data_IF_780807047612
#
_entry.id   IF_780807047612
#
_cell.length_a   1.000
_cell.length_b   1.000
_cell.length_c   1.000
_cell.angle_alpha   90.00
_cell.angle_beta   90.00
_cell.angle_gamma   90.00
#
_symmetry.space_group_name_H-M   'P 1'
#
loop_
_entity.id
_entity.type
_entity.pdbx_description
1 polymer ?
#
# COMPACT_ATOMS: atom_id res chain seq x y z
N UNK A 1 -23.23 51.21 -26.94
CA UNK A 1 -21.81 50.15 -26.83
C UNK A 1 -21.09 50.35 -25.92
N UNK A 2 -21.34 50.94 -24.63
CA UNK A 2 -20.55 51.10 -23.63
C UNK A 2 -20.79 50.39 -22.11
N UNK A 3 -22.03 49.41 -22.58
CA UNK A 3 -22.60 48.57 -21.33
C UNK A 3 -22.20 47.27 -21.14
N UNK A 4 -21.50 46.69 -21.89
CA UNK A 4 -21.55 44.96 -21.89
C UNK A 4 -19.99 45.30 -21.96
N UNK A 5 -19.25 46.21 -22.24
CA UNK A 5 -18.04 45.74 -21.71
C UNK A 5 -17.40 45.76 -20.47
N UNK A 6 -18.24 46.56 -19.91
CA UNK A 6 -18.16 47.18 -18.13
C UNK A 6 -18.73 45.52 -17.89
N UNK A 7 -19.53 44.68 -17.85
CA UNK A 7 -20.24 43.76 -17.70
C UNK A 7 -19.15 42.57 -17.68
N UNK A 8 -18.63 42.27 -18.85
CA UNK A 8 -17.03 41.64 -19.13
C UNK A 8 -16.06 41.95 -18.21
N UNK A 9 -15.64 42.95 -18.29
CA UNK A 9 -14.78 43.18 -17.01
C UNK A 9 -15.13 42.93 -15.84
N UNK A 10 -16.52 43.55 -14.78
CA UNK A 10 -16.67 42.96 -14.07
C UNK A 10 -17.22 41.07 -13.08
N UNK A 11 -17.63 40.34 -14.11
CA UNK A 11 -17.83 39.56 -14.58
C UNK A 11 -16.39 38.57 -14.47
N UNK A 12 -15.11 39.29 -14.75
CA UNK A 12 -14.17 38.34 -15.01
C UNK A 12 -13.04 38.56 -13.80
N UNK A 13 -13.16 39.51 -12.93
CA UNK A 13 -12.70 40.51 -12.19
C UNK A 13 -13.67 39.23 -10.79
N UNK A 14 -14.59 38.46 -10.98
CA UNK A 14 -15.41 38.20 -9.82
C UNK A 14 -15.00 36.51 -10.39
N UNK A 15 -14.63 36.01 -11.34
CA UNK A 15 -13.99 34.67 -11.19
C UNK A 15 -12.58 34.67 -11.60
N UNK A 16 -11.72 35.71 -11.47
CA UNK A 16 -10.62 35.27 -11.71
C UNK A 16 -10.20 34.75 -10.10
N UNK A 17 -10.62 35.32 -8.95
CA UNK A 17 -10.19 34.70 -7.98
C UNK A 17 -10.38 33.71 -7.25
N UNK A 18 -11.80 32.95 -8.16
CA UNK A 18 -12.77 31.60 -7.95
C UNK A 18 -11.65 30.37 -8.78
N UNK A 19 -11.30 30.45 -10.08
CA UNK A 19 -10.47 30.29 -10.77
C UNK A 19 -9.05 29.33 -10.06
N UNK A 20 -8.19 30.63 -9.39
CA UNK A 20 -7.27 30.53 -9.11
C UNK A 20 -7.56 29.78 -7.51
N UNK A 21 -8.32 29.98 -6.58
CA UNK A 21 -8.84 29.53 -5.75
C UNK A 21 -8.68 27.83 -5.97
N UNK A 22 -9.26 27.12 -7.04
CA UNK A 22 -9.96 26.14 -7.18
C UNK A 22 -8.71 25.35 -7.62
N UNK A 23 -7.74 26.02 -8.53
CA UNK A 23 -6.30 25.41 -8.95
C UNK A 23 -5.58 25.27 -7.92
N UNK A 24 -5.55 25.74 -6.52
CA UNK A 24 -5.04 25.62 -5.53
C UNK A 24 -5.11 25.05 -4.77
N UNK A 25 -6.36 24.82 -4.25
CA UNK A 25 -7.07 23.66 -3.99
C UNK A 25 -7.10 21.98 -4.12
N UNK A 26 -7.36 22.16 -5.78
CA UNK A 26 -7.36 21.05 -6.72
C UNK A 26 -5.82 20.40 -7.28
N UNK A 27 -4.66 21.45 -7.42
CA UNK A 27 -3.38 20.77 -7.36
C UNK A 27 -3.09 19.97 -6.40
N UNK A 28 -3.24 20.20 -4.39
CA UNK A 28 -2.41 19.14 -3.29
C UNK A 28 -3.29 17.91 -3.43
N UNK A 29 -4.59 18.15 -3.39
CA UNK A 29 -5.58 17.19 -3.53
C UNK A 29 -5.96 16.27 -4.92
N UNK A 30 -5.57 16.48 -5.78
CA UNK A 30 -5.24 15.86 -6.90
C UNK A 30 -4.00 14.75 -7.13
N UNK A 31 -3.00 15.44 -6.81
CA UNK A 31 -1.56 14.87 -6.87
C UNK A 31 -1.53 13.82 -5.47
N UNK A 32 -2.21 13.95 -4.23
CA UNK A 32 -2.32 13.12 -3.11
C UNK A 32 -3.51 11.84 -3.61
N UNK A 33 -4.49 12.34 -4.11
CA UNK A 33 -5.18 10.88 -4.62
C UNK A 33 -4.70 10.22 -5.82
N UNK A 34 -3.81 10.82 -6.84
CA UNK A 34 -2.89 9.74 -7.62
C UNK A 34 -1.96 9.33 -6.77
N UNK A 35 -1.40 9.65 -5.53
CA UNK A 35 -0.55 8.40 -4.84
C UNK A 35 -0.76 7.82 -4.38
N UNK A 36 -2.01 7.83 -3.26
CA UNK A 36 -2.63 6.88 -2.93
C UNK A 36 -3.24 5.67 -3.69
N UNK A 37 -3.88 5.96 -5.29
CA UNK A 37 -4.24 5.19 -6.02
C UNK A 37 -3.24 4.00 -6.28
N UNK A 38 -1.71 5.19 -6.48
CA UNK A 38 -0.80 4.19 -7.03
C UNK A 38 -0.43 2.98 -6.16
N UNK A 39 -0.06 3.72 -4.50
CA UNK A 39 0.35 2.85 -3.76
C UNK A 39 -0.89 1.66 -3.30
N UNK A 40 -2.02 1.62 -3.42
CA UNK A 40 -3.10 0.66 -3.09
C UNK A 40 -3.12 -0.53 -4.85
N UNK A 41 -2.46 -0.14 -5.98
CA UNK A 41 -2.41 -0.83 -6.68
C UNK A 41 -1.47 -1.88 -7.11
N UNK A 42 0.17 -0.99 -6.51
CA UNK A 42 1.49 -1.57 -6.41
C UNK A 42 1.07 -2.54 -4.86
N UNK A 43 0.31 -2.26 -3.86
CA UNK A 43 -0.03 -3.64 -2.89
C UNK A 43 -0.53 -4.54 -3.24
N UNK A 44 -1.71 -4.28 -4.23
CA UNK A 44 -2.51 -5.51 -4.78
C UNK A 44 -1.64 -6.02 -5.42
N UNK A 45 -0.44 -5.83 -6.51
CA UNK A 45 0.09 -6.81 -7.03
C UNK A 45 0.90 -6.99 -6.57
N UNK A 46 1.74 -6.35 -5.52
CA UNK A 46 2.89 -6.95 -4.10
C UNK A 46 1.85 -8.13 -3.77
N UNK A 47 0.41 -8.03 -3.35
CA UNK A 47 -0.17 -9.65 -2.55
C UNK A 47 -0.03 -10.57 -3.93
N UNK A 48 -1.02 -9.96 -4.84
CA UNK A 48 -1.08 -11.62 -6.12
C UNK A 48 0.04 -11.94 -6.40
N UNK A 49 1.55 -11.41 -6.59
CA UNK A 49 2.62 -11.83 -6.95
C UNK A 49 3.32 -13.01 -5.45
N UNK A 50 2.51 -11.96 -4.68
CA UNK A 50 2.72 -13.44 -3.00
C UNK A 50 2.11 -14.71 -2.92
N UNK A 51 0.80 -14.34 -3.61
CA UNK A 51 -0.13 -15.47 -3.58
C UNK A 51 0.20 -16.58 -5.13
N UNK A 52 0.75 -16.00 -5.99
CA UNK A 52 1.08 -16.63 -7.11
C UNK A 52 2.38 -17.57 -6.66
N UNK A 53 3.40 -16.86 -6.11
CA UNK A 53 4.83 -17.42 -6.09
C UNK A 53 4.30 -18.71 -5.02
N UNK A 54 3.82 -18.40 -3.97
CA UNK A 54 3.46 -19.43 -2.92
C UNK A 54 3.09 -20.41 -3.18
N UNK A 55 1.79 -20.30 -4.31
CA UNK A 55 1.02 -21.22 -4.70
C UNK A 55 1.89 -22.49 -5.95
N UNK A 56 3.16 -21.67 -6.81
CA UNK A 56 3.69 -22.34 -6.95
C UNK A 56 4.97 -22.76 -6.42
N UNK A 57 5.50 -22.78 -5.39
CA UNK A 57 7.01 -22.69 -4.52
C UNK A 57 5.63 -24.13 -3.56
N UNK A 58 4.39 -24.14 -3.25
CA UNK A 58 3.85 -25.47 -2.71
C UNK A 58 3.51 -26.02 -3.64
N UNK A 59 2.87 -25.67 -4.49
CA UNK A 59 2.03 -26.65 -5.87
C UNK A 59 2.49 -27.84 -6.64
N UNK A 60 3.34 -26.17 -7.31
CA UNK A 60 4.33 -27.12 -8.38
C UNK A 60 5.93 -27.54 -7.61
N UNK A 61 6.31 -27.42 -7.02
CA UNK A 61 7.83 -27.38 -6.51
C UNK A 61 7.77 -28.53 -5.47
N UNK A 62 6.52 -28.97 -4.32
CA UNK A 62 6.12 -29.60 -3.47
C UNK A 62 7.07 -28.50 -1.67
N UNK A 63 7.42 -27.60 -1.79
CA UNK A 63 7.69 -27.36 -0.96
C UNK A 63 7.21 -27.21 0.61
N UNK A 64 7.52 -27.45 1.55
CA UNK A 64 6.99 -27.00 2.67
C UNK A 64 6.32 -25.91 2.72
N UNK A 65 4.77 -25.88 3.30
CA UNK A 65 4.09 -24.53 3.68
C UNK A 65 5.27 -23.37 3.95
N UNK A 66 5.62 -23.33 5.16
CA UNK A 66 6.27 -22.37 5.64
C UNK A 66 7.60 -21.69 5.07
N UNK A 67 8.21 -23.09 3.96
CA UNK A 67 8.95 -22.31 3.08
C UNK A 67 8.66 -21.77 2.06
N UNK A 68 7.57 -22.80 1.56
CA UNK A 68 6.89 -21.95 0.17
C UNK A 68 6.44 -20.35 0.92
N UNK A 69 5.88 -19.99 2.47
CA UNK A 69 5.44 -19.04 2.69
C UNK A 69 6.48 -17.63 2.84
N UNK A 70 7.77 -18.23 3.09
CA UNK A 70 9.07 -17.26 3.42
C UNK A 70 9.48 -16.93 1.92
N UNK A 71 9.39 -17.99 0.73
CA UNK A 71 9.77 -17.52 -0.37
C UNK A 71 9.02 -16.53 -1.00
N UNK A 72 7.76 -16.63 -1.20
CA UNK A 72 6.39 -16.07 -1.38
C UNK A 72 6.88 -14.30 -0.75
N UNK A 73 7.10 -14.41 0.53
CA UNK A 73 7.28 -13.08 1.02
C UNK A 73 8.02 -12.55 0.34
N UNK A 74 9.81 -13.04 0.81
CA UNK A 74 10.69 -12.26 -0.10
C UNK A 74 10.90 -12.11 -1.55
N UNK A 75 9.95 -12.78 -2.49
CA UNK A 75 9.91 -12.31 -3.66
C UNK A 75 8.36 -11.00 -3.76
N UNK A 76 7.60 -11.33 -3.05
CA UNK A 76 6.82 -10.53 -2.80
C UNK A 76 7.29 -8.68 -2.48
N UNK A 77 8.20 -8.66 -1.33
CA UNK A 77 8.81 -7.83 -0.80
C UNK A 77 9.91 -7.20 -1.71
N UNK A 78 10.41 -7.93 -2.33
CA UNK A 78 11.45 -7.29 -3.36
C UNK A 78 10.70 -6.63 -4.53
N UNK A 79 9.53 -7.46 -5.32
CA UNK A 79 8.86 -6.97 -6.05
C UNK A 79 8.49 -5.42 -6.19
N UNK A 80 7.70 -5.50 -4.92
CA UNK A 80 7.45 -3.99 -3.81
C UNK A 80 8.24 -3.02 -4.06
N UNK A 81 9.46 -3.13 -3.85
CA UNK A 81 10.83 -2.02 -3.35
C UNK A 81 11.28 -2.18 -5.12
N UNK A 82 11.38 -2.92 -5.88
CA UNK A 82 11.71 -2.51 -7.15
C UNK A 82 10.53 -1.91 -8.03
N UNK A 83 9.43 -1.80 -7.51
CA UNK A 83 8.39 -1.06 -7.92
C UNK A 83 8.12 0.34 -7.23
N UNK A 84 8.69 1.08 -5.85
CA UNK A 84 8.93 1.92 -5.18
C UNK A 84 10.03 2.39 -5.67
N UNK A 85 10.76 1.92 -6.17
CA UNK A 85 12.80 2.47 -6.65
C UNK A 85 11.92 3.07 -7.69
N UNK A 86 10.99 2.32 -8.79
CA UNK A 86 10.81 2.71 -10.36
C UNK A 86 10.17 3.91 -10.19
N UNK A 87 9.25 4.17 -9.52
CA UNK A 87 8.42 4.99 -9.25
C UNK A 87 8.35 6.54 -8.62
N UNK A 88 9.07 6.34 -7.29
CA UNK A 88 9.48 7.34 -6.37
C UNK A 88 10.97 7.85 -7.06
N UNK A 89 11.90 7.59 -7.95
CA UNK A 89 13.05 7.83 -8.32
C UNK A 89 13.12 8.97 -9.14
N UNK A 90 12.10 9.35 -9.79
CA UNK A 90 11.92 10.48 -10.38
C UNK A 90 11.56 11.51 -9.75
N UNK A 91 12.67 12.35 -9.01
CA UNK A 91 12.65 13.93 -8.42
C UNK A 91 12.85 13.60 -6.75
N UNK A 92 13.64 14.25 -6.21
CA UNK A 92 14.27 15.01 -5.16
C UNK A 92 13.65 14.20 -3.90
N UNK A 93 14.06 13.69 -3.14
CA UNK A 93 13.56 13.68 -1.59
C UNK A 93 14.85 12.94 -0.87
N UNK A 94 15.63 13.82 0.55
CA UNK A 94 16.49 13.48 0.88
C UNK A 94 16.19 12.24 1.87
N UNK A 95 15.39 11.77 1.77
CA UNK A 95 14.50 10.83 3.37
C UNK A 95 13.77 9.51 2.63
N UNK A 96 14.06 8.97 1.52
CA UNK A 96 13.53 8.01 0.95
C UNK A 96 13.94 6.87 1.86
N UNK A 97 15.45 6.86 2.02
CA UNK A 97 15.70 5.82 2.97
C UNK A 97 15.13 5.05 3.88
N UNK A 98 15.19 6.54 4.99
CA UNK A 98 14.40 6.24 6.72
C UNK A 98 13.04 5.58 6.33
N UNK A 99 12.23 6.25 5.15
CA UNK A 99 10.67 5.69 5.21
C UNK A 99 10.98 4.28 4.31
N UNK A 100 11.82 3.59 3.56
CA UNK A 100 11.69 2.58 3.12
C UNK A 100 12.25 1.58 4.22
N UNK A 101 13.50 1.86 5.33
CA UNK A 101 13.41 1.31 6.36
C UNK A 101 12.29 0.23 7.29
N UNK A 102 11.29 1.92 7.53
CA UNK A 102 10.55 1.87 8.27
C UNK A 102 9.16 0.79 7.62
N UNK A 103 9.17 1.10 6.24
CA UNK A 103 8.35 0.51 5.36
C UNK A 103 8.97 -1.35 5.51
N UNK A 104 9.79 -1.76 5.62
CA UNK A 104 10.82 -3.19 5.70
C UNK A 104 10.48 -3.48 7.06
N UNK A 105 10.44 -2.73 7.66
CA UNK A 105 10.11 -3.58 9.22
C UNK A 105 8.85 -3.58 9.47
N UNK A 106 7.90 -2.75 9.32
CA UNK A 106 6.31 -2.71 9.01
C UNK A 106 5.95 -4.44 8.33
N UNK A 107 6.62 -4.56 7.21
CA UNK A 107 6.16 -5.63 6.32
C UNK A 107 6.93 -7.17 7.06
N UNK A 108 8.30 -7.17 7.83
CA UNK A 108 8.37 -8.25 8.71
C UNK A 108 7.52 -8.21 9.79
N UNK A 109 6.88 -7.34 10.62
CA UNK A 109 6.22 -7.64 11.59
C UNK A 109 4.50 -8.44 11.32
N UNK A 110 4.81 -7.79 9.85
CA UNK A 110 2.83 -8.43 9.17
C UNK A 110 3.46 -9.94 9.18
N UNK A 111 4.45 -10.09 8.30
CA UNK A 111 4.92 -11.68 8.15
C UNK A 111 4.90 -12.41 8.68
N UNK A 112 5.41 -11.86 10.10
CA UNK A 112 5.97 -13.00 11.40
C UNK A 112 4.06 -13.34 11.77
N UNK A 113 3.25 -11.94 12.48
CA UNK A 113 1.80 -12.63 12.37
C UNK A 113 1.31 -13.38 11.27
N UNK A 114 1.35 -13.55 10.33
CA UNK A 114 0.42 -13.81 9.04
C UNK A 114 1.59 -15.66 9.21
N UNK A 115 2.99 -15.79 9.46
CA UNK A 115 3.25 -17.09 9.53
C UNK A 115 2.69 -17.88 10.81
N UNK A 116 2.74 -16.87 11.92
CA UNK A 116 2.20 -17.55 12.84
C UNK A 116 0.66 -18.40 13.14
N UNK A 117 -0.39 -17.11 12.06
CA UNK A 117 -1.67 -17.73 12.47
C UNK A 117 -1.29 -18.70 10.94
N UNK A 118 -0.50 -18.92 10.10
CA UNK A 118 -0.71 -19.65 8.90
C UNK A 118 -0.05 -21.53 9.74
N UNK A 119 0.49 -21.19 10.48
CA UNK A 119 1.27 -22.25 11.37
C UNK A 119 0.11 -22.58 12.38
N UNK A 120 -0.55 -21.80 12.88
CA UNK A 120 -1.86 -22.27 13.72
C UNK A 120 -3.03 -23.07 13.08
N UNK A 121 -3.28 -22.68 11.96
CA UNK A 121 -4.30 -23.14 11.08
C UNK A 121 -3.93 -24.28 10.32
N UNK A 122 -2.31 -24.72 9.74
CA UNK A 122 -2.23 -25.86 9.46
C UNK A 122 -1.76 -26.77 10.28
N UNK A 123 -1.56 -26.61 11.82
CA UNK A 123 -0.92 -27.65 12.65
C UNK A 123 -1.52 -28.12 13.62
N UNK A 124 -2.95 -27.06 13.84
CA UNK A 124 -3.58 -27.06 14.85
C UNK A 124 -5.03 -27.78 14.50
N UNK A 125 -5.51 -27.16 13.08
CA UNK A 125 -7.11 -27.34 12.55
C UNK A 125 -6.60 -28.05 11.17
N UNK A 126 -5.51 -28.30 10.79
CA UNK A 126 -5.23 -28.91 9.28
C UNK A 126 -6.08 -28.62 8.51
N UNK A 127 -5.78 -27.15 8.07
CA UNK A 127 -6.94 -26.68 7.09
C UNK A 127 -5.86 -26.73 5.74
N UNK A 128 -6.64 -26.47 4.78
CA UNK A 128 -5.70 -26.21 3.80
C UNK A 128 -4.70 -25.02 3.63
N UNK A 129 -3.28 -25.22 2.92
CA UNK A 129 -2.78 -24.96 2.77
C UNK A 129 -2.88 -22.85 2.09
N UNK A 130 -3.95 -22.85 1.18
CA UNK A 130 -4.45 -22.04 0.71
C UNK A 130 -5.42 -20.99 1.44
N UNK A 131 -6.45 -21.82 2.13
CA UNK A 131 -7.38 -21.42 3.15
C UNK A 131 -6.35 -20.69 4.41
N UNK A 132 -5.84 -21.31 4.96
CA UNK A 132 -4.45 -21.26 5.84
C UNK A 132 -3.69 -19.73 5.49
N UNK A 133 -3.34 -19.38 4.06
CA UNK A 133 -2.56 -18.65 3.90
C UNK A 133 -3.78 -17.34 3.56
N UNK A 134 -4.23 -17.62 3.35
CA UNK A 134 -5.88 -16.02 3.19
C UNK A 134 -6.17 -16.12 4.39
N UNK A 135 -6.20 -16.61 5.33
CA UNK A 135 -6.90 -16.01 6.86
C UNK A 135 -5.16 -15.82 7.65
N UNK A 136 -4.51 -15.90 7.41
CA UNK A 136 -2.76 -15.69 8.15
C UNK A 136 -2.87 -14.40 7.29
N UNK A 137 -3.19 -14.22 5.80
CA UNK A 137 -3.11 -12.35 5.63
C UNK A 137 -4.15 -11.47 5.84
N UNK A 138 -5.41 -12.11 5.78
CA UNK A 138 -6.27 -11.63 6.65
C UNK A 138 -5.71 -11.14 7.65
N UNK A 139 -5.60 -11.68 8.99
CA UNK A 139 -4.66 -11.55 10.14
C UNK A 139 -3.70 -10.87 10.46
N UNK A 140 -3.09 -10.83 9.43
CA UNK A 140 -2.04 -9.89 9.71
C UNK A 140 -2.62 -8.41 9.28
N UNK A 141 -3.44 -8.29 8.49
CA UNK A 141 -3.80 -6.80 8.10
C UNK A 141 -4.09 -6.46 9.87
N UNK A 142 -5.22 -7.36 10.10
CA UNK A 142 -6.41 -6.94 11.13
C UNK A 142 -5.09 -6.47 12.48
N UNK A 143 -4.28 -7.59 12.88
CA UNK A 143 -3.44 -7.41 13.32
C UNK A 143 -1.84 -5.77 13.20
N UNK A 144 -2.15 -5.58 11.87
CA UNK A 144 -1.44 -4.37 11.85
C UNK A 144 -2.23 -3.37 12.21
N UNK A 145 -3.67 -3.36 12.12
CA UNK A 145 -4.94 -2.16 12.42
C UNK A 145 -4.86 -2.06 13.84
N UNK A 146 -5.18 -3.35 14.57
CA UNK A 146 -4.60 -3.51 16.28
C UNK A 146 -3.53 -3.01 16.65
N UNK A 147 -2.63 -3.19 16.46
CA UNK A 147 -0.88 -2.78 16.45
C UNK A 147 -1.25 -0.83 16.31
N UNK A 148 -1.32 -0.54 14.97
CA UNK A 148 -2.02 0.97 14.97
C UNK A 148 -2.29 1.64 15.74
N UNK A 149 -3.98 1.19 15.91
CA UNK A 149 -4.65 1.35 17.35
C UNK A 149 -4.37 0.97 18.33
N UNK A 150 -3.41 0.29 19.21
CA UNK A 150 -3.31 0.49 20.42
C UNK A 150 -1.62 1.34 20.84
N UNK A 151 -0.94 1.45 19.72
CA UNK A 151 0.22 1.88 19.73
C UNK A 151 0.34 3.39 19.42
N UNK A 152 -0.76 3.63 18.43
CA UNK A 152 -0.20 5.20 17.44
C UNK A 152 -1.42 5.89 18.50
N UNK A 153 -2.77 5.49 18.60
CA UNK A 153 -3.64 5.99 19.79
C UNK A 153 -3.57 6.69 21.25
N UNK A 154 -2.38 5.63 21.37
CA UNK A 154 -2.63 5.89 23.32
C UNK A 154 -2.04 7.04 23.36
N UNK A 155 -1.23 8.22 22.25
CA UNK A 155 -0.79 9.68 22.87
C UNK A 155 -1.56 10.56 22.04
N UNK A 156 -2.57 10.53 22.11
CA UNK A 156 -3.43 11.55 21.79
C UNK A 156 -4.78 11.41 22.75
#
# INVERSE_FOLDING_TARGET
MSKSNQNEETVTDILEPTAELDKQILSPVKETRNQAIRYILWGLISVAVNFATFYTTYHLIGLEYQVANVISWVIAVQVAFWVDRLKVFDHHSKYVFREMGKFYATRIVTYLIEAAILWLLMSVIGSSAVLAKILGQAGAIIGNFLFSKLYVFRNK
#
